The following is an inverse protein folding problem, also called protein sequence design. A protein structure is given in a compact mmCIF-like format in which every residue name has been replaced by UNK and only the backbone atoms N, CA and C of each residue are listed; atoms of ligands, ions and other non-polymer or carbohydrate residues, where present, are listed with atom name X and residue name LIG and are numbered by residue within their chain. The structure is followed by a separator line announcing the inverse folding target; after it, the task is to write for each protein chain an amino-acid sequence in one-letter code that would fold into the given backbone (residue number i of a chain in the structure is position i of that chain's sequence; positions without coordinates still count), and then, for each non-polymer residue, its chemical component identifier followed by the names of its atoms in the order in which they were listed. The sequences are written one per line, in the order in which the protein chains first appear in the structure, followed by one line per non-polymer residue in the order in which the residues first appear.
data_IF_635638478676
#
_entry.id   IF_635638478676
#
_cell.length_a   1.000
_cell.length_b   1.000
_cell.length_c   1.000
_cell.angle_alpha   90.00
_cell.angle_beta   90.00
_cell.angle_gamma   90.00
#
_symmetry.space_group_name_H-M   'P 1'
#
loop_
_entity.id
_entity.type
_entity.pdbx_description
1 polymer ?
#
# COMPACT_ATOMS: atom_id res chain seq x y z
N UNK A 1 16.73 8.45 6.54
CA UNK A 1 16.02 7.71 8.12
C UNK A 1 14.72 7.90 8.40
N UNK A 2 14.11 8.51 7.56
CA UNK A 2 12.50 8.76 7.68
C UNK A 2 12.03 7.67 6.56
N UNK A 3 12.13 6.51 6.00
CA UNK A 3 12.06 5.84 4.93
C UNK A 3 12.05 4.52 6.08
N UNK A 4 10.90 3.70 5.42
CA UNK A 4 10.58 2.06 5.94
C UNK A 4 11.01 1.33 4.35
N UNK A 5 11.48 0.58 4.19
CA UNK A 5 11.68 0.15 2.49
C UNK A 5 11.29 -1.53 3.06
N UNK A 6 9.66 -1.64 3.41
CA UNK A 6 9.13 -2.89 3.87
C UNK A 6 9.53 -3.88 2.86
N UNK A 7 9.53 -3.98 1.80
CA UNK A 7 9.90 -5.10 1.15
C UNK A 7 11.20 -5.39 0.14
N UNK A 8 12.32 -4.55 0.73
CA UNK A 8 13.57 -4.27 0.69
C UNK A 8 13.13 -3.09 -1.30
N UNK A 9 14.74 -3.17 -1.76
CA UNK A 9 15.50 -2.02 -2.53
C UNK A 9 15.94 -2.99 -3.35
N UNK A 10 16.15 -2.54 -4.96
CA UNK A 10 16.79 -3.50 -5.89
C UNK A 10 18.78 -3.15 -6.09
N UNK A 11 18.35 -1.59 -5.37
CA UNK A 11 19.71 -1.30 -5.26
C UNK A 11 20.83 -1.09 -4.40
N UNK A 12 20.15 -2.16 -2.89
CA UNK A 12 20.07 -2.07 -1.74
C UNK A 12 21.00 -3.53 -1.51
N UNK A 13 21.95 -3.68 -0.98
CA UNK A 13 22.52 -5.24 -0.73
C UNK A 13 22.91 -4.66 1.25
N UNK A 14 22.81 -6.12 1.64
CA UNK A 14 23.50 -5.80 2.93
C UNK A 14 24.32 -7.29 3.71
N UNK A 15 25.12 -6.72 4.32
CA UNK A 15 26.13 -7.57 5.32
C UNK A 15 25.16 -8.64 6.18
N UNK A 16 25.71 -9.79 6.17
CA UNK A 16 24.52 -11.07 7.12
C UNK A 16 25.44 -11.12 8.58
N UNK A 17 26.80 -10.64 8.30
CA UNK A 17 27.64 -10.76 9.28
C UNK A 17 27.15 -9.27 10.62
N UNK A 18 27.45 -7.75 9.58
CA UNK A 18 27.35 -6.85 10.43
C UNK A 18 25.95 -5.48 10.10
N UNK A 19 25.24 -6.30 8.92
CA UNK A 19 24.08 -5.66 9.09
C UNK A 19 24.00 -4.08 8.37
N UNK A 20 25.29 -3.77 7.86
CA UNK A 20 25.57 -2.78 6.81
C UNK A 20 24.62 -3.06 5.81
N UNK A 21 24.37 -1.55 5.50
CA UNK A 21 23.38 -1.52 3.99
C UNK A 21 25.25 -0.66 3.05
N UNK A 22 24.66 -1.08 1.73
CA UNK A 22 24.98 -0.72 0.62
C UNK A 22 24.03 -0.07 -0.30
N UNK A 23 24.17 0.86 -0.60
CA UNK A 23 23.31 1.41 -1.67
C UNK A 23 23.98 1.40 -3.18
N UNK A 24 23.60 1.09 -4.36
CA UNK A 24 24.60 0.52 -5.11
C UNK A 24 24.02 2.09 -6.56
N UNK A 25 24.77 2.00 -7.52
CA UNK A 25 24.00 2.84 -8.71
C UNK A 25 23.38 1.84 -9.70
N UNK A 26 23.83 0.53 -9.80
CA UNK A 26 22.73 -0.22 -10.69
C UNK A 26 22.14 -1.94 -9.87
N UNK A 27 21.31 -2.39 -10.01
CA UNK A 27 20.62 -3.26 -9.30
C UNK A 27 21.74 -4.19 -9.16
N UNK A 28 21.64 -4.83 -7.83
CA UNK A 28 21.90 -5.65 -7.20
C UNK A 28 22.93 -6.41 -8.00
N UNK A 29 21.11 -7.12 -8.91
CA UNK A 29 21.67 -8.65 -9.21
C UNK A 29 20.97 -10.06 -9.21
N UNK A 30 20.53 -9.72 -7.72
CA UNK A 30 19.53 -10.96 -7.39
C UNK A 30 18.59 -10.61 -6.82
N UNK A 31 17.77 -11.38 -6.10
CA UNK A 31 16.07 -11.12 -5.57
C UNK A 31 16.07 -12.96 -4.69
N UNK A 32 15.35 -12.30 -3.44
CA UNK A 32 14.76 -13.47 -2.19
C UNK A 32 15.85 -13.61 -1.73
N UNK A 33 16.86 -12.47 -1.04
CA UNK A 33 17.62 -12.67 0.06
C UNK A 33 19.04 -13.24 0.16
N UNK A 34 19.03 -13.72 -1.41
CA UNK A 34 20.34 -14.45 -1.97
C UNK A 34 21.79 -13.37 -2.13
N UNK A 35 23.06 -14.67 -2.08
CA UNK A 35 24.05 -13.94 -2.16
C UNK A 35 24.53 -12.89 -3.42
N UNK A 36 25.02 -11.82 -3.29
CA UNK A 36 25.49 -10.93 -4.44
C UNK A 36 26.56 -11.02 -4.46
N UNK A 37 27.44 -11.76 -4.52
CA UNK A 37 28.73 -12.39 -4.69
C UNK A 37 30.24 -11.16 -4.06
N UNK A 38 29.47 -10.11 -3.80
CA UNK A 38 30.30 -9.22 -2.92
C UNK A 38 30.66 -9.38 -1.91
N UNK A 39 31.70 -8.84 -1.06
CA UNK A 39 32.22 -8.61 0.98
C UNK A 39 31.96 -7.76 1.02
N UNK A 40 31.30 -7.51 2.42
CA UNK A 40 31.66 -6.50 3.17
C UNK A 40 33.06 -5.62 3.77
N UNK A 41 32.95 -4.42 3.54
CA UNK A 41 34.29 -3.47 3.72
C UNK A 41 34.32 -2.98 4.39
N UNK A 42 33.35 -2.95 5.21
CA UNK A 42 33.10 -2.43 6.92
C UNK A 42 34.50 -2.80 7.71
N UNK A 43 35.35 -1.90 7.88
CA UNK A 43 36.88 -2.43 9.03
C UNK A 43 36.34 -2.20 10.67
N UNK A 44 36.93 -3.36 11.14
CA UNK A 44 35.95 -3.55 12.52
C UNK A 44 36.62 -2.72 13.75
N UNK A 45 36.17 -2.29 14.41
CA UNK A 45 36.59 -1.40 15.50
C UNK A 45 38.27 -1.25 16.11
N UNK A 46 38.59 -2.80 16.03
CA UNK A 46 39.87 -2.62 16.72
C UNK A 46 40.83 -2.31 15.49
N UNK A 47 40.37 -2.21 14.22
CA UNK A 47 41.53 -2.08 13.08
C UNK A 47 42.16 -3.49 12.41
N UNK A 48 42.29 -4.13 12.91
CA UNK A 48 43.07 -5.61 12.51
C UNK A 48 42.50 -6.05 11.32
N UNK A 49 41.14 -6.14 10.91
CA UNK A 49 40.10 -6.68 9.64
C UNK A 49 39.30 -5.83 8.98
N UNK A 50 38.64 -6.46 7.91
CA UNK A 50 37.62 -6.21 7.62
C UNK A 50 36.44 -7.40 8.33
N UNK A 51 35.66 -6.87 7.76
CA UNK A 51 34.46 -7.54 8.19
C UNK A 51 34.05 -8.96 7.30
N UNK A 52 34.45 -8.60 6.12
CA UNK A 52 34.66 -9.56 4.98
C UNK A 52 33.01 -10.78 5.20
N UNK A 53 31.85 -10.28 5.36
CA UNK A 53 30.40 -10.77 5.27
C UNK A 53 29.94 -11.09 4.08
N UNK A 54 29.21 -12.15 3.48
CA UNK A 54 28.65 -12.61 2.39
C UNK A 54 27.65 -11.05 2.01
N UNK A 55 27.29 -10.46 1.76
CA UNK A 55 26.72 -9.41 0.78
C UNK A 55 25.45 -10.35 0.53
N UNK A 56 23.88 -10.13 0.84
CA UNK A 56 22.92 -10.29 -0.25
C UNK A 56 22.20 -9.76 -0.34
N UNK A 57 20.88 -9.64 -1.42
CA UNK A 57 19.72 -8.64 -1.72
C UNK A 57 19.39 -7.96 -0.60
N UNK A 58 18.34 -7.19 -0.98
CA UNK A 58 17.25 -7.14 0.61
C UNK A 58 15.65 -7.12 -0.60
N UNK A 59 15.55 -7.59 -1.39
CA UNK A 59 14.66 -8.29 -2.26
C UNK A 59 13.76 -9.53 -1.35
N UNK A 60 12.61 -9.40 -0.80
CA UNK A 60 11.85 -10.64 0.12
C UNK A 60 11.49 -11.05 -0.60
N UNK A 61 11.39 -12.36 -0.78
CA UNK A 61 10.25 -13.24 -1.34
C UNK A 61 9.09 -13.98 -0.89
N UNK A 62 8.11 -14.92 -0.69
CA UNK A 62 6.79 -14.84 -0.65
C UNK A 62 6.84 -15.36 0.74
N UNK A 63 7.77 -16.19 1.14
CA UNK A 63 7.93 -16.59 2.86
C UNK A 63 8.74 -15.66 3.49
N UNK A 64 9.17 -14.85 3.09
CA UNK A 64 10.48 -14.44 3.98
C UNK A 64 9.66 -13.33 4.57
N UNK A 65 10.03 -12.99 5.94
CA UNK A 65 9.57 -12.07 7.09
C UNK A 65 10.05 -10.47 6.41
N UNK A 66 9.63 -9.71 6.85
CA UNK A 66 9.57 -8.03 6.88
C UNK A 66 10.75 -8.12 7.34
N UNK A 67 11.82 -6.74 7.43
CA UNK A 67 12.82 -6.38 7.79
C UNK A 67 12.49 -5.59 9.30
N UNK A 68 12.93 -6.55 10.49
CA UNK A 68 12.24 -5.59 11.45
C UNK A 68 12.22 -4.38 12.17
N UNK A 69 13.37 -3.73 11.49
CA UNK A 69 13.55 -2.42 11.77
C UNK A 69 12.55 -1.24 11.04
N UNK A 70 12.74 -1.80 9.94
CA UNK A 70 11.67 -0.86 8.97
C UNK A 70 10.07 -0.67 9.66
N UNK A 71 9.95 -2.43 9.70
CA UNK A 71 8.58 -2.58 10.07
C UNK A 71 8.30 -2.12 11.32
N UNK A 72 9.08 -2.05 12.01
CA UNK A 72 9.26 -1.44 13.82
C UNK A 72 8.68 0.29 13.98
N UNK A 73 9.82 0.72 12.72
CA UNK A 73 9.85 2.08 12.66
C UNK A 73 8.44 2.50 12.04
N UNK A 74 7.65 1.65 10.86
CA UNK A 74 6.65 2.10 10.13
C UNK A 74 5.48 1.97 11.01
N UNK A 75 5.22 0.90 12.10
CA UNK A 75 4.59 1.07 12.75
C UNK A 75 4.59 2.05 13.61
N UNK A 76 5.28 2.47 14.75
CA UNK A 76 5.37 3.23 15.28
C UNK A 76 5.21 4.45 14.57
N UNK A 77 5.38 4.85 13.20
CA UNK A 77 5.07 6.20 12.95
C UNK A 77 3.07 6.27 12.59
N UNK A 78 2.92 5.24 12.28
CA UNK A 78 1.49 5.02 11.90
C UNK A 78 0.99 5.19 12.90
N UNK A 79 1.40 4.61 14.34
CA UNK A 79 0.61 4.63 16.07
C UNK A 79 0.52 6.18 16.18
N UNK A 80 1.36 7.16 16.51
CA UNK A 80 2.03 8.48 16.39
C UNK A 80 1.25 9.19 15.26
N UNK A 81 0.62 9.22 14.30
CA UNK A 81 0.54 9.72 13.04
C UNK A 81 -1.03 10.14 13.39
N UNK A 82 -1.79 11.20 13.41
CA UNK A 82 -3.46 11.60 13.65
C UNK A 82 -3.60 11.36 12.05
N UNK A 83 -2.84 11.18 10.68
CA UNK A 83 -3.36 11.04 9.49
C UNK A 83 -2.50 10.12 8.91
N UNK A 84 -2.83 9.11 7.78
CA UNK A 84 -2.28 8.10 7.12
C UNK A 84 -3.15 8.74 5.82
N UNK A 85 -2.33 8.52 4.69
CA UNK A 85 -2.23 9.05 3.50
C UNK A 85 -1.85 7.75 2.97
N UNK A 86 -2.77 7.15 1.93
CA UNK A 86 -2.27 5.96 0.90
C UNK A 86 -2.07 6.30 -0.28
N UNK A 87 -0.86 6.45 -1.17
CA UNK A 87 -0.83 6.81 -2.47
C UNK A 87 -0.67 5.07 -3.16
N UNK A 88 -1.21 5.33 -4.32
CA UNK A 88 -0.93 3.97 -5.63
C UNK A 88 -0.70 2.71 -4.99
N UNK A 89 -1.40 2.40 -3.87
CA UNK A 89 -1.47 0.49 -3.62
C UNK A 89 -2.73 0.05 -3.33
N UNK A 90 -2.84 -1.06 -3.55
CA UNK A 90 -4.18 -1.77 -3.52
C UNK A 90 -4.35 -2.26 -1.58
N UNK A 91 -3.60 -2.40 -1.15
CA UNK A 91 -3.42 -2.58 0.59
C UNK A 91 -3.98 -4.11 0.66
N UNK A 92 -3.28 -4.77 -0.09
CA UNK A 92 -3.47 -6.45 0.05
C UNK A 92 -2.41 -7.03 0.63
N UNK A 93 -1.53 -6.70 0.70
CA UNK A 93 -0.15 -7.44 1.24
C UNK A 93 -0.22 -7.38 2.56
N UNK A 94 0.03 -8.19 3.37
CA UNK A 94 -0.04 -8.44 4.94
C UNK A 94 1.48 -8.54 5.54
N UNK A 95 2.19 -7.86 6.35
CA UNK A 95 1.54 -6.67 7.36
C UNK A 95 1.04 -5.31 6.70
N UNK A 96 1.91 -5.11 5.68
CA UNK A 96 2.29 -3.67 4.87
C UNK A 96 0.95 -2.68 4.90
N UNK A 97 0.16 -3.59 4.07
CA UNK A 97 -1.27 -2.87 3.83
C UNK A 97 -1.83 -2.60 4.69
N UNK A 98 -1.89 -3.34 6.25
CA UNK A 98 -2.53 -3.05 7.57
C UNK A 98 -1.91 -1.76 8.20
N UNK A 99 -1.20 -1.54 7.72
CA UNK A 99 -0.21 0.12 8.87
C UNK A 99 -1.29 0.73 8.60
N UNK A 100 -1.72 1.31 7.44
CA UNK A 100 -2.46 2.92 7.91
C UNK A 100 -3.55 2.66 8.58
N UNK A 101 -4.10 1.30 8.99
CA UNK A 101 -5.13 0.98 9.56
C UNK A 101 -5.05 1.23 10.98
N UNK A 102 -3.66 1.58 11.52
CA UNK A 102 -3.07 1.76 12.91
C UNK A 102 -3.48 3.27 13.38
N UNK A 103 -3.12 3.56 12.36
CA UNK A 103 -3.40 5.15 13.06
C UNK A 103 -4.94 5.66 12.83
N UNK A 104 -5.83 4.46 11.99
CA UNK A 104 -7.43 5.01 11.90
C UNK A 104 -7.84 4.35 13.40
N UNK A 105 -7.13 3.48 13.69
CA UNK A 105 -7.52 2.90 15.19
C UNK A 105 -7.36 3.59 16.41
N UNK A 106 -6.56 4.43 16.21
CA UNK A 106 -5.87 5.20 17.37
C UNK A 106 -6.81 6.83 17.15
N UNK A 107 -7.24 6.64 16.50
CA UNK A 107 -8.37 8.00 16.35
C UNK A 107 -8.11 8.83 15.17
N UNK A 108 -7.10 8.79 14.53
CA UNK A 108 -6.34 8.90 13.47
C UNK A 108 -7.61 9.02 12.16
N UNK A 109 -6.94 10.11 10.94
CA UNK A 109 -7.57 9.74 9.76
C UNK A 109 -7.06 9.42 8.62
N UNK A 110 -7.42 8.11 8.10
CA UNK A 110 -7.32 7.53 6.36
C UNK A 110 -7.76 8.32 5.72
N UNK A 111 -6.81 8.40 4.47
CA UNK A 111 -7.04 9.16 2.89
C UNK A 111 -5.95 7.91 2.55
N UNK A 112 -7.33 7.50 1.53
CA UNK A 112 -7.25 6.60 -0.08
C UNK A 112 -6.89 7.09 -1.16
N UNK A 113 -5.99 7.31 -1.89
CA UNK A 113 -5.84 7.76 -3.55
C UNK A 113 -5.00 6.76 -4.00
N UNK A 114 -5.94 5.92 -4.98
CA UNK A 114 -5.73 4.82 -5.99
C UNK A 114 -7.09 4.95 -7.03
N UNK A 115 -6.31 4.41 -7.97
CA UNK A 115 -7.32 4.74 -9.70
C UNK A 115 -8.81 2.84 -9.19
N UNK A 116 -8.23 2.14 -8.68
CA UNK A 116 -8.74 0.92 -8.35
C UNK A 116 -9.39 0.99 -6.64
N UNK A 117 -10.45 0.07 -6.32
CA UNK A 117 -10.38 0.24 -5.22
C UNK A 117 -9.31 -0.98 -4.35
N UNK A 118 -9.32 -0.64 -3.07
CA UNK A 118 -8.32 -1.14 -1.95
C UNK A 118 -9.35 -1.85 -1.14
N UNK A 119 -8.06 -3.03 -0.64
CA UNK A 119 -8.77 -3.52 0.37
C UNK A 119 -9.20 -3.05 2.17
N UNK A 120 -8.99 -1.88 1.73
CA UNK A 120 -9.89 -1.21 2.86
C UNK A 120 -9.82 -0.06 3.05
N UNK A 121 -11.15 0.19 1.75
CA UNK A 121 -11.40 1.20 1.10
C UNK A 121 -12.99 1.89 2.55
N UNK A 122 -13.10 0.87 3.01
CA UNK A 122 -14.57 1.27 3.81
C UNK A 122 -13.96 1.92 5.42
N UNK A 123 -13.01 1.36 5.59
CA UNK A 123 -12.40 2.06 6.96
C UNK A 123 -11.60 3.85 6.37
N UNK A 124 -11.58 4.17 5.78
CA UNK A 124 -10.75 5.82 4.53
C UNK A 124 -12.36 6.64 5.10
N UNK A 125 -11.57 7.85 5.81
CA UNK A 125 -12.48 9.29 5.90
C UNK A 125 -12.27 9.59 4.37
N UNK A 126 -11.72 9.49 3.53
CA UNK A 126 -11.87 10.28 2.15
C UNK A 126 -11.41 8.77 1.06
N UNK A 127 -11.50 9.26 0.35
CA UNK A 127 -11.03 7.96 -1.05
C UNK A 127 -11.24 8.81 -2.25
N UNK A 128 -9.98 8.90 -2.80
CA UNK A 128 -9.71 9.71 -4.07
C UNK A 128 -9.42 8.83 -5.11
N UNK A 129 -10.33 9.22 -6.48
CA UNK A 129 -9.94 7.76 -7.22
C UNK A 129 -9.50 9.00 -8.75
N UNK A 130 -7.80 8.80 -8.85
CA UNK A 130 -7.51 9.65 -9.66
C UNK A 130 -6.13 8.99 -10.08
N UNK A 131 -5.24 9.68 -11.16
CA UNK A 131 -3.71 9.49 -10.97
C UNK A 131 -2.92 10.24 -9.99
N UNK A 132 -2.38 9.90 -9.00
CA UNK A 132 -1.70 10.52 -8.31
C UNK A 132 -0.99 11.93 -8.25
N UNK A 133 -0.44 11.78 -9.28
CA UNK A 133 0.45 13.11 -10.13
C UNK A 133 -0.42 14.28 -9.92
N UNK A 134 -1.68 14.14 -10.76
CA UNK A 134 -2.61 14.94 -10.89
C UNK A 134 -2.95 15.39 -9.08
N UNK A 135 -3.55 14.01 -8.23
CA UNK A 135 -3.69 14.60 -6.91
C UNK A 135 -2.35 15.31 -5.74
N UNK A 136 -1.38 14.97 -6.04
CA UNK A 136 -0.29 15.54 -5.51
C UNK A 136 0.00 16.93 -6.06
N UNK A 137 -0.06 17.38 -7.38
CA UNK A 137 0.02 18.43 -8.41
C UNK A 137 -0.76 19.60 -7.55
N UNK A 138 -2.44 19.15 -7.31
CA UNK A 138 -3.64 19.75 -6.63
C UNK A 138 -2.96 20.01 -5.49
N UNK A 139 -2.45 19.54 -4.87
CA UNK A 139 -2.64 19.52 -3.42
C UNK A 139 -1.39 20.17 -2.99
N UNK A 140 -0.01 19.93 -3.27
CA UNK A 140 1.12 20.75 -3.50
C UNK A 140 0.80 22.30 -3.74
N UNK A 141 0.12 22.79 -4.78
CA UNK A 141 -0.98 24.17 -5.37
C UNK A 141 -1.29 24.51 -4.43
N UNK A 142 -2.48 23.80 -3.44
CA UNK A 142 -3.09 24.73 -2.47
C UNK A 142 -2.73 24.45 -1.22
N UNK A 143 -1.34 23.69 -0.99
CA UNK A 143 -0.58 23.82 0.20
C UNK A 143 0.49 25.24 -0.06
N UNK A 144 0.39 25.95 -1.02
CA UNK A 144 1.83 27.25 -1.50
C UNK A 144 2.85 26.33 -1.72
N UNK A 145 2.88 25.31 -1.84
CA UNK A 145 4.77 24.41 -1.80
C UNK A 145 4.78 23.78 -3.30
N UNK A 146 6.42 24.64 -4.05
CA UNK A 146 6.62 24.18 -5.23
C UNK A 146 7.44 22.91 -5.02
N UNK A 147 7.32 21.88 -6.69
CA UNK A 147 7.62 20.16 -6.20
C UNK A 147 8.92 20.51 -6.87
N UNK A 148 10.13 20.33 -6.04
CA UNK A 148 11.51 20.96 -6.64
C UNK A 148 11.74 20.19 -8.00
N UNK A 149 12.84 20.27 -8.66
CA UNK A 149 13.30 19.78 -9.14
C UNK A 149 14.61 18.51 -9.04
N UNK A 150 13.96 17.64 -9.67
CA UNK A 150 15.33 16.29 -10.07
C UNK A 150 16.44 16.56 -10.34
N UNK A 151 17.44 16.16 -10.02
CA UNK A 151 19.09 16.44 -10.65
C UNK A 151 19.89 15.71 -10.51
N UNK A 152 19.21 14.09 -10.05
CA UNK A 152 20.12 12.72 -10.34
C UNK A 152 19.66 11.99 -9.19
N UNK A 153 20.60 11.04 -9.52
CA UNK A 153 20.71 10.05 -8.57
C UNK A 153 21.53 10.59 -6.74
N UNK A 154 20.62 10.98 -5.51
CA UNK A 154 20.97 10.71 -4.87
C UNK A 154 20.95 10.30 -3.35
N UNK A 155 21.77 9.40 -2.53
CA UNK A 155 21.12 9.10 -1.17
C UNK A 155 21.69 10.33 -0.20
N UNK A 156 20.32 10.06 0.60
CA UNK A 156 20.32 11.05 2.26
C UNK A 156 20.12 10.53 2.96
N UNK A 157 21.37 9.80 3.63
CA UNK A 157 20.88 9.07 4.79
C UNK A 157 20.52 9.44 6.01
N UNK A 158 20.40 10.77 6.48
CA UNK A 158 19.51 11.23 7.79
C UNK A 158 18.86 12.60 6.79
N UNK A 159 17.78 12.98 7.50
CA UNK A 159 16.84 13.97 6.90
C UNK A 159 17.90 15.43 7.64
N UNK A 160 17.41 16.61 6.83
CA UNK A 160 18.31 18.27 7.96
C UNK A 160 17.03 18.43 8.80
N UNK A 161 17.33 18.78 10.21
CA UNK A 161 16.55 19.35 10.88
C UNK A 161 15.60 20.75 10.18
N UNK A 162 14.30 20.36 9.58
CA UNK A 162 13.46 21.06 8.96
C UNK A 162 13.19 22.34 9.80
N UNK A 163 13.26 23.60 9.94
CA UNK A 163 12.63 24.96 9.93
C UNK A 163 11.14 24.29 9.43
N UNK A 164 10.50 25.00 10.92
CA UNK A 164 8.81 24.52 10.67
C UNK A 164 8.51 25.63 9.59
N UNK A 165 8.56 25.54 8.60
CA UNK A 165 7.93 26.75 7.67
C UNK A 165 6.52 26.91 7.62
N UNK A 166 5.93 27.85 8.35
CA UNK A 166 4.54 28.43 8.82
C UNK A 166 3.87 28.33 7.80
N UNK A 167 3.27 27.38 7.25
CA UNK A 167 1.97 27.50 6.15
C UNK A 167 1.18 28.59 6.23
N UNK A 168 1.42 29.33 5.56
CA UNK A 168 0.83 30.75 5.02
C UNK A 168 -0.59 30.68 5.78
N UNK A 169 -0.72 31.82 6.54
CA UNK A 169 -2.07 31.51 7.71
C UNK A 169 -3.35 31.83 6.52
N UNK A 170 -2.73 32.68 5.05
CA UNK A 170 -3.45 33.19 4.33
C UNK A 170 -3.79 31.65 3.31
N UNK A 171 -3.53 30.72 3.18
CA UNK A 171 -4.27 29.74 2.26
C UNK A 171 -5.37 28.97 3.01
N UNK A 172 -4.99 29.16 4.13
CA UNK A 172 -6.62 28.89 4.61
C UNK A 172 -7.78 28.85 4.66
N UNK A 173 -7.70 30.77 4.08
CA UNK A 173 -9.15 31.04 4.34
C UNK A 173 -9.25 30.79 2.57
N UNK A 174 -8.44 31.36 1.48
CA UNK A 174 -8.24 31.10 0.34
C UNK A 174 -9.21 29.87 0.11
N UNK A 175 -8.35 29.05 0.55
CA UNK A 175 -8.81 27.32 0.36
C UNK A 175 -10.10 26.87 0.85
N UNK A 176 -10.65 27.51 1.83
CA UNK A 176 -12.04 27.19 2.41
C UNK A 176 -12.88 28.42 1.79
N UNK A 177 -12.64 29.31 0.50
CA UNK A 177 -13.25 29.81 0.05
C UNK A 177 -13.63 28.63 -1.71
N UNK A 178 -11.93 28.92 -2.03
CA UNK A 178 -12.20 27.69 -3.70
C UNK A 178 -12.65 26.57 -3.26
N UNK A 179 -12.70 25.79 -1.78
CA UNK A 179 -13.29 24.62 -1.63
C UNK A 179 -15.22 24.87 -1.88
N UNK A 180 -15.42 25.67 -1.28
CA UNK A 180 -16.82 26.45 -1.33
C UNK A 180 -17.46 26.72 -2.86
N UNK A 181 -16.45 27.24 -3.68
CA UNK A 181 -17.26 27.50 -4.93
C UNK A 181 -16.85 25.71 -5.51
N UNK A 182 -15.82 25.02 -5.73
CA UNK A 182 -15.83 23.79 -6.56
C UNK A 182 -17.11 22.76 -6.04
N UNK A 183 -17.64 22.88 -4.15
CA UNK A 183 -18.55 22.26 -4.17
C UNK A 183 -19.89 22.93 -4.83
N UNK A 184 -20.26 24.45 -5.71
CA UNK A 184 -21.30 24.76 -6.24
C UNK A 184 -21.48 24.43 -7.16
N UNK A 185 -20.47 24.26 -7.57
CA UNK A 185 -19.99 23.94 -9.35
C UNK A 185 -19.94 22.30 -9.79
N UNK A 186 -20.32 21.33 -8.95
CA UNK A 186 -20.24 20.08 -9.54
C UNK A 186 -21.91 19.78 -9.67
N UNK A 187 -22.21 19.38 -11.02
CA UNK A 187 -23.53 18.97 -11.58
C UNK A 187 -23.57 17.83 -10.78
N UNK A 188 -25.24 18.33 -10.22
CA UNK A 188 -26.53 16.93 -9.57
C UNK A 188 -26.78 15.65 -10.49
N UNK A 189 -25.77 15.22 -11.47
CA UNK A 189 -26.02 13.95 -11.55
C UNK A 189 -25.67 12.45 -10.93
N UNK A 190 -26.72 12.28 -10.58
CA UNK A 190 -27.35 11.08 -10.07
C UNK A 190 -26.08 9.79 -10.61
N UNK A 191 -25.86 8.61 -10.23
CA UNK A 191 -25.28 7.78 -11.35
C UNK A 191 -26.88 7.22 -11.05
N UNK A 192 -26.97 6.69 -12.42
CA UNK A 192 -28.19 6.01 -13.58
C UNK A 192 -27.58 4.74 -12.88
N UNK A 193 -27.85 3.63 -11.94
CA UNK A 193 -27.65 2.10 -11.63
C UNK A 193 -28.09 1.62 -13.26
N UNK A 194 -27.10 1.89 -14.00
CA UNK A 194 -27.20 0.22 -15.18
C UNK A 194 -27.31 -0.83 -15.24
N UNK A 195 -28.70 -1.35 -14.92
CA UNK A 195 -28.73 -2.99 -14.76
C UNK A 195 -28.29 -3.45 -16.09
N UNK A 196 -27.39 -4.44 -16.02
CA UNK A 196 -27.20 -5.67 -17.23
C UNK A 196 -27.68 -6.20 -16.70
N UNK A 197 -29.33 -6.88 -17.24
CA UNK A 197 -30.22 -7.54 -16.78
C UNK A 197 -30.67 -7.90 -18.12
N UNK A 198 -29.63 -8.77 -19.21
CA UNK A 198 -30.67 -9.47 -20.28
C UNK A 198 -31.06 -10.78 -19.56
N UNK A 199 -32.17 -10.67 -19.49
CA UNK A 199 -33.15 -12.53 -19.79
C UNK A 199 -34.55 -11.75 -21.15
N UNK A 200 -34.28 -12.29 -22.30
CA UNK A 200 -35.81 -11.88 -23.03
C UNK A 200 -36.99 -12.59 -22.54
N UNK A 201 -38.07 -12.01 -23.11
CA UNK A 201 -39.12 -12.04 -22.85
C UNK A 201 -39.81 -13.18 -23.18
N UNK A 202 -40.99 -13.94 -23.03
CA UNK A 202 -42.53 -14.39 -23.24
C UNK A 202 -42.64 -15.46 -23.83
N UNK A 203 -43.81 -16.79 -23.70
CA UNK A 203 -45.09 -16.05 -23.86
C UNK A 203 -45.64 -16.92 -22.41
N UNK A 204 -46.83 -16.56 -21.81
CA UNK A 204 -47.27 -17.21 -20.58
C UNK A 204 -48.25 -18.44 -20.73
N UNK A 205 -49.28 -18.83 -19.96
CA UNK A 205 -50.22 -19.75 -19.65
C UNK A 205 -50.55 -19.68 -18.22
N UNK A 206 -52.32 -19.55 -18.71
CA UNK A 206 -53.21 -19.96 -17.29
C UNK A 206 -52.75 -21.04 -16.14
N UNK A 207 -53.70 -20.46 -15.03
CA UNK A 207 -54.46 -21.05 -13.89
C UNK A 207 -53.68 -21.14 -12.61
N UNK A 208 -54.23 -21.35 -11.44
CA UNK A 208 -55.33 -21.59 -10.38
C UNK A 208 -53.57 -21.73 -9.05
N UNK A 209 -54.18 -21.13 -8.40
CA UNK A 209 -54.19 -21.20 -6.52
C UNK A 209 -54.30 -22.85 -6.48
N UNK A 210 -52.98 -23.06 -5.48
CA UNK A 210 -53.19 -24.18 -4.05
C UNK A 210 -52.14 -24.31 -3.36
N UNK A 211 -52.35 -24.27 -2.01
CA UNK A 211 -51.39 -25.19 -0.88
C UNK A 211 -52.34 -25.84 -0.40
N UNK A 212 -51.61 -26.58 0.60
CA UNK A 212 -50.44 -26.71 1.24
C UNK A 212 -50.00 -28.54 1.44
N UNK A 213 -48.48 -28.94 1.94
CA UNK A 213 -48.19 -29.88 2.73
C UNK A 213 -47.76 -31.11 2.59
N UNK A 214 -47.20 -32.24 2.93
CA UNK A 214 -46.26 -32.50 3.29
C UNK A 214 -44.89 -33.72 3.27
N UNK A 215 -43.55 -33.48 3.62
CA UNK A 215 -42.84 -34.47 4.36
C UNK A 215 -43.25 -36.12 3.54
N UNK A 216 -41.89 -35.95 3.12
CA UNK A 216 -40.98 -37.43 3.40
C UNK A 216 -39.78 -37.48 3.27
N UNK A 217 -39.41 -38.17 4.19
CA UNK A 217 -37.49 -38.32 4.45
C UNK A 217 -36.63 -38.74 3.93
N UNK A 218 -35.37 -38.73 4.13
CA UNK A 218 -34.11 -39.19 3.65
C UNK A 218 -33.79 -40.79 3.32
N UNK A 219 -33.01 -41.08 1.83
CA UNK A 219 -32.56 -42.09 1.73
C UNK A 219 -31.01 -41.87 0.53
N UNK A 220 -30.04 -42.67 1.20
CA UNK A 220 -28.70 -42.44 1.24
C UNK A 220 -27.68 -42.50 -0.16
N UNK A 221 -26.42 -42.02 0.78
CA UNK A 221 -25.19 -41.60 -0.07
C UNK A 221 -24.22 -42.80 -0.97
N UNK A 222 -23.92 -42.73 -2.37
CA UNK A 222 -22.96 -43.39 -2.76
C UNK A 222 -21.77 -43.06 -3.02
N UNK A 223 -20.59 -42.82 -2.19
CA UNK A 223 -19.07 -42.90 -2.30
C UNK A 223 -18.54 -43.17 -3.59
N UNK A 224 -17.45 -42.72 -4.23
CA UNK A 224 -17.15 -43.12 -5.73
C UNK A 224 -15.61 -43.35 -4.93
N UNK A 225 -15.06 -43.83 -5.20
CA UNK A 225 -13.30 -44.34 -4.69
C UNK A 225 -12.31 -43.62 -5.81
N UNK A 226 -11.13 -43.41 -4.90
CA UNK A 226 -9.92 -42.89 -5.35
C UNK A 226 -9.43 -44.41 -5.93
N UNK A 227 -8.61 -44.00 -7.28
CA UNK A 227 -7.27 -44.76 -7.60
C UNK A 227 -6.15 -43.62 -7.53
N UNK A 228 -4.55 -44.42 -7.62
CA UNK A 228 -3.32 -43.31 -7.28
C UNK A 228 -2.82 -44.11 -8.54
N UNK A 229 -2.06 -42.78 -9.52
CA UNK A 229 -0.87 -43.24 -10.23
C UNK A 229 0.33 -42.98 -9.10
N UNK A 230 1.24 -43.84 -9.48
CA UNK A 230 2.60 -44.18 -9.26
C UNK A 230 3.46 -43.69 -10.25
N UNK A 231 4.11 -42.83 -10.75
CA UNK A 231 5.78 -43.23 -10.90
C UNK A 231 6.13 -41.66 -10.86
#
# INVERSE_FOLDING_TARGET
DKLAELHGNMFVEECVKCGKQYVRDAVVGSMGLKPTGRLCSVTKARGLRACRGKLRDTILDWEDSLPDRDLTLADEACRKADLSVTLGTSLQIKPSGNLPLITKKRGGKLVIVNLQATKHDRQADLRIHGYVDEVMTKLMKHLGLEVPEWTGPVVVESAEPGEAEQLPGRLKEELKEEMREEMKEEPKEEPQARHNGTAAPCPGNGLKLERPSPDTGPTPVKKMKVEPLLT
#
